data_IF_870692192448
#
_entry.id   IF_870692192448
#
_cell.length_a   1.000
_cell.length_b   1.000
_cell.length_c   1.000
_cell.angle_alpha   90.00
_cell.angle_beta   90.00
_cell.angle_gamma   90.00
#
_symmetry.space_group_name_H-M   'P 1'
#
loop_
_entity.id
_entity.type
_entity.pdbx_description
1 polymer ?
#
# COMPACT_ATOMS: atom_id res chain seq x y z
N UNK A 1 49.11 5.63 7.29
CA UNK A 1 50.36 5.84 6.93
C UNK A 1 51.75 4.92 6.74
N UNK A 2 52.52 4.71 6.08
CA UNK A 2 53.68 3.73 5.69
C UNK A 2 54.47 3.71 6.71
N UNK A 3 54.76 2.64 7.26
CA UNK A 3 55.38 1.89 8.37
C UNK A 3 56.22 2.85 9.12
N UNK A 4 57.43 3.27 8.34
CA UNK A 4 58.09 4.00 8.78
C UNK A 4 57.94 5.08 9.33
N UNK A 5 57.16 6.17 8.36
CA UNK A 5 56.26 7.25 9.02
C UNK A 5 56.06 7.13 10.19
N UNK A 6 55.12 5.66 10.74
CA UNK A 6 54.40 5.48 11.72
C UNK A 6 55.41 5.74 13.14
N UNK A 7 56.53 4.49 12.87
CA UNK A 7 57.42 4.47 13.61
C UNK A 7 58.63 5.73 13.75
N UNK A 8 58.34 6.68 13.05
CA UNK A 8 58.91 8.15 13.38
C UNK A 8 58.20 9.10 13.76
N UNK A 9 56.84 9.13 13.76
CA UNK A 9 56.02 10.09 14.73
C UNK A 9 55.47 9.76 15.60
N UNK A 10 55.57 8.00 15.88
CA UNK A 10 54.78 7.66 17.26
C UNK A 10 55.81 6.81 17.81
N UNK A 11 56.50 6.88 19.36
CA UNK A 11 56.53 6.26 20.22
C UNK A 11 56.38 4.42 19.98
N UNK A 12 57.42 3.64 20.28
CA UNK A 12 56.52 2.39 20.65
C UNK A 12 55.65 1.89 21.19
N UNK A 13 55.66 2.91 22.60
CA UNK A 13 54.49 2.81 23.85
C UNK A 13 53.64 3.56 22.93
N UNK A 14 53.54 4.63 22.36
CA UNK A 14 52.46 4.56 21.74
C UNK A 14 51.11 4.04 20.78
N UNK A 15 52.20 3.58 19.90
CA UNK A 15 51.69 2.08 19.12
C UNK A 15 51.23 1.03 20.16
N UNK A 16 51.71 0.42 21.26
CA UNK A 16 51.08 -0.52 21.53
C UNK A 16 49.96 0.06 22.35
N UNK A 17 49.27 1.27 23.23
CA UNK A 17 48.66 2.00 23.74
C UNK A 17 47.37 1.92 22.92
N UNK A 18 47.83 2.65 21.69
CA UNK A 18 46.39 2.59 20.37
C UNK A 18 46.36 1.41 20.05
N UNK A 19 46.88 0.34 20.11
CA UNK A 19 46.17 -1.28 19.91
C UNK A 19 45.49 -1.74 21.14
N UNK A 20 46.48 -1.67 22.28
CA UNK A 20 45.46 -1.87 23.74
C UNK A 20 44.14 -1.32 23.89
N UNK A 21 44.27 -0.01 23.54
CA UNK A 21 42.92 0.40 23.38
C UNK A 21 41.51 0.34 22.89
N UNK A 22 42.19 0.06 21.21
CA UNK A 22 41.30 -0.58 20.13
C UNK A 22 40.74 -2.37 20.53
N UNK A 23 41.71 -2.74 21.16
CA UNK A 23 40.87 -4.40 21.66
C UNK A 23 40.51 -4.09 23.05
N UNK A 24 40.77 -2.97 23.92
CA UNK A 24 39.63 -2.84 24.86
C UNK A 24 38.34 -2.48 23.75
N UNK A 25 38.12 -1.59 23.40
CA UNK A 25 36.96 -1.08 22.99
C UNK A 25 36.37 -2.13 22.20
N UNK A 26 36.85 -2.96 21.23
CA UNK A 26 36.11 -4.27 20.86
C UNK A 26 35.80 -5.33 21.80
N UNK A 27 36.86 -5.66 23.14
CA UNK A 27 36.05 -6.60 23.96
C UNK A 27 34.93 -5.97 24.83
N UNK A 28 34.70 -4.57 24.64
CA UNK A 28 33.81 -3.67 25.47
C UNK A 28 32.26 -3.85 24.91
N UNK A 29 32.66 -3.41 23.53
CA UNK A 29 31.73 -4.05 22.61
C UNK A 29 31.02 -5.36 22.83
N UNK A 30 31.90 -6.19 22.04
CA UNK A 30 31.75 -7.86 22.18
C UNK A 30 30.83 -7.97 22.95
N UNK A 31 31.09 -7.34 24.78
CA UNK A 31 30.42 -8.20 25.69
C UNK A 31 29.23 -7.74 25.99
N UNK A 32 29.08 -5.73 25.99
CA UNK A 32 27.76 -4.87 25.00
C UNK A 32 26.69 -5.75 24.65
N UNK A 33 27.05 -5.95 23.23
CA UNK A 33 26.52 -6.99 22.27
C UNK A 33 25.64 -8.19 22.53
N UNK A 34 26.74 -8.86 23.30
CA UNK A 34 26.14 -10.48 23.49
C UNK A 34 25.41 -10.37 24.74
N UNK A 35 24.81 -9.13 25.42
CA UNK A 35 23.54 -9.42 26.23
C UNK A 35 22.47 -9.15 25.66
N UNK A 36 22.42 -8.55 24.27
CA UNK A 36 21.25 -8.61 23.62
C UNK A 36 20.91 -9.66 22.69
N UNK A 37 19.38 -9.99 23.28
CA UNK A 37 19.01 -11.59 22.42
C UNK A 37 18.50 -11.06 20.63
N UNK A 38 18.64 -9.96 20.41
CA UNK A 38 18.03 -9.34 19.04
C UNK A 38 19.03 -8.76 18.52
N UNK A 39 20.52 -8.98 18.92
CA UNK A 39 21.54 -8.78 17.94
C UNK A 39 22.11 -10.20 17.43
N UNK A 40 22.42 -10.13 16.12
CA UNK A 40 23.59 -11.29 15.70
C UNK A 40 24.67 -10.06 15.70
N UNK A 41 25.83 -11.32 15.80
CA UNK A 41 27.34 -10.74 15.72
C UNK A 41 27.76 -11.74 14.70
N UNK A 42 28.06 -11.57 13.50
CA UNK A 42 28.83 -11.90 12.28
C UNK A 42 29.87 -12.66 12.55
N UNK A 43 29.51 -13.94 12.41
CA UNK A 43 31.06 -14.84 12.35
C UNK A 43 31.14 -15.34 13.71
N UNK A 44 30.71 -14.74 14.64
CA UNK A 44 30.95 -15.89 16.20
C UNK A 44 29.47 -16.14 16.53
N UNK A 45 29.37 -17.91 16.49
CA UNK A 45 28.20 -18.18 17.03
C UNK A 45 27.61 -18.32 18.14
N UNK A 46 28.56 -18.51 18.84
CA UNK A 46 28.61 -18.24 20.49
C UNK A 46 28.95 -17.15 21.23
N UNK A 47 28.30 -15.87 21.09
CA UNK A 47 29.25 -14.71 21.67
C UNK A 47 29.77 -14.43 23.37
N UNK A 48 28.24 -15.26 24.28
CA UNK A 48 28.64 -15.47 24.95
C UNK A 48 30.01 -16.20 25.45
N UNK A 49 30.26 -17.35 24.78
CA UNK A 49 31.01 -18.25 25.72
C UNK A 49 32.27 -17.64 24.67
N UNK A 50 32.28 -17.22 23.61
CA UNK A 50 33.43 -16.39 23.17
C UNK A 50 34.25 -15.13 23.92
N UNK A 51 33.51 -14.39 24.60
CA UNK A 51 33.80 -13.24 25.38
C UNK A 51 34.33 -14.08 26.87
N UNK A 52 33.78 -15.11 26.97
CA UNK A 52 34.43 -15.94 28.33
C UNK A 52 35.70 -15.91 28.41
N UNK A 53 35.91 -16.73 26.52
CA UNK A 53 37.05 -17.44 26.28
C UNK A 53 38.41 -16.11 26.12
N UNK A 54 37.72 -15.14 25.73
CA UNK A 54 38.82 -13.70 25.83
C UNK A 54 38.78 -13.01 27.31
N UNK A 55 37.95 -13.35 27.95
CA UNK A 55 38.21 -13.22 29.29
C UNK A 55 39.38 -13.83 30.03
N UNK A 56 39.20 -14.82 30.22
CA UNK A 56 40.16 -15.83 30.69
C UNK A 56 41.65 -16.13 29.53
N UNK A 57 41.84 -15.51 28.25
CA UNK A 57 42.81 -15.21 27.69
C UNK A 57 43.21 -16.46 26.91
N UNK A 58 42.18 -17.57 26.33
CA UNK A 58 42.19 -18.19 25.65
C UNK A 58 42.04 -18.11 24.26
N UNK A 59 41.23 -16.43 23.78
CA UNK A 59 41.03 -16.09 22.31
C UNK A 59 41.62 -14.25 22.47
N UNK A 60 41.87 -13.85 21.40
CA UNK A 60 42.12 -12.52 21.26
C UNK A 60 40.76 -12.06 20.93
N UNK A 61 40.49 -10.71 21.19
CA UNK A 61 39.25 -9.70 20.64
C UNK A 61 39.39 -9.60 19.53
N UNK A 62 38.73 -9.17 19.20
CA UNK A 62 38.47 -9.44 17.10
C UNK A 62 38.51 -7.90 16.82
N UNK A 63 39.45 -7.85 15.78
CA UNK A 63 39.86 -6.33 15.32
C UNK A 63 38.78 -5.46 14.54
N UNK A 64 37.86 -6.19 13.84
CA UNK A 64 36.92 -6.06 13.08
C UNK A 64 35.33 -6.59 14.17
N UNK A 65 34.39 -5.98 14.50
CA UNK A 65 32.66 -6.38 14.88
C UNK A 65 31.99 -6.19 13.86
N UNK A 66 31.11 -7.07 13.37
CA UNK A 66 29.87 -7.23 12.54
C UNK A 66 28.90 -7.46 13.06
N UNK A 67 27.91 -6.56 13.38
CA UNK A 67 26.69 -6.87 14.06
C UNK A 67 25.39 -6.44 13.65
N UNK A 68 24.17 -7.20 13.62
CA UNK A 68 23.24 -6.63 12.80
C UNK A 68 21.71 -6.98 14.07
N UNK A 69 20.97 -6.43 14.02
CA UNK A 69 19.27 -6.84 14.48
C UNK A 69 18.94 -7.84 13.76
N UNK A 70 18.39 -8.79 14.69
CA UNK A 70 18.08 -10.19 13.97
C UNK A 70 16.12 -10.12 14.09
N UNK A 71 15.80 -9.72 13.09
CA UNK A 71 14.27 -10.25 12.84
C UNK A 71 14.16 -11.50 12.91
N UNK A 72 13.18 -11.94 13.75
CA UNK A 72 13.01 -13.49 14.17
C UNK A 72 12.14 -13.78 12.96
N UNK A 73 12.25 -15.00 12.59
CA UNK A 73 10.95 -15.67 11.42
C UNK A 73 10.08 -16.19 12.16
N UNK A 74 8.96 -15.14 11.89
CA UNK A 74 7.52 -15.80 12.57
C UNK A 74 7.33 -17.21 12.45
N UNK A 75 7.10 -17.79 13.57
CA UNK A 75 6.54 -19.37 13.93
C UNK A 75 6.24 -20.00 12.76
N UNK A 76 5.37 -19.14 11.76
CA UNK A 76 4.82 -19.65 10.75
C UNK A 76 5.37 -20.50 9.01
N UNK A 77 6.79 -20.10 9.30
CA UNK A 77 7.62 -20.61 8.97
C UNK A 77 8.72 -21.53 8.87
N UNK A 78 8.23 -22.04 10.25
CA UNK A 78 9.71 -23.16 10.26
C UNK A 78 8.91 -24.71 9.64
N UNK A 79 7.31 -24.34 9.83
CA UNK A 79 6.60 -25.57 9.26
C UNK A 79 6.70 -25.99 8.28
N UNK A 80 7.41 -24.79 7.01
CA UNK A 80 7.43 -24.67 5.53
C UNK A 80 9.05 -25.44 5.10
N UNK A 81 9.60 -25.04 6.22
CA UNK A 81 11.34 -25.75 6.08
C UNK A 81 11.17 -27.25 6.27
N UNK A 82 10.47 -27.77 6.99
CA UNK A 82 10.06 -29.34 7.40
C UNK A 82 9.69 -30.25 6.23
N UNK A 83 9.30 -29.47 5.08
CA UNK A 83 8.67 -30.41 4.07
C UNK A 83 9.60 -29.81 2.43
N UNK A 84 10.62 -28.92 2.92
CA UNK A 84 11.22 -28.61 1.67
C UNK A 84 12.94 -29.41 1.89
N UNK A 85 12.91 -29.96 2.62
CA UNK A 85 14.61 -30.90 3.24
C UNK A 85 13.97 -32.06 2.66
N UNK A 86 12.46 -32.97 2.40
CA UNK A 86 12.36 -33.97 2.11
C UNK A 86 12.17 -33.63 0.15
N UNK A 87 11.64 -32.57 -0.79
CA UNK A 87 11.91 -32.84 -1.79
C UNK A 87 13.27 -32.60 -2.21
N UNK A 88 14.67 -31.91 -1.79
CA UNK A 88 15.73 -31.54 -2.27
C UNK A 88 16.31 -33.49 -2.30
N UNK A 89 16.29 -34.32 -1.34
CA UNK A 89 17.24 -36.07 -1.09
C UNK A 89 16.58 -36.20 -3.13
N UNK A 90 15.02 -36.29 -3.64
CA UNK A 90 14.67 -36.79 -4.54
C UNK A 90 15.16 -36.13 -6.03
N UNK A 91 15.74 -35.31 -6.55
CA UNK A 91 16.29 -34.75 -7.31
C UNK A 91 17.26 -35.11 -7.83
N UNK A 92 17.94 -35.46 -7.66
CA UNK A 92 19.23 -36.40 -8.00
C UNK A 92 18.56 -37.76 -8.88
N UNK A 93 17.92 -37.78 -9.22
CA UNK A 93 17.78 -39.28 -10.35
C UNK A 93 16.55 -39.42 -11.30
N UNK A 94 16.40 -38.45 -12.61
CA UNK A 94 16.46 -38.97 -13.92
C UNK A 94 16.79 -38.03 -15.10
N UNK A 95 17.24 -38.42 -15.88
CA UNK A 95 17.44 -37.60 -17.30
C UNK A 95 17.11 -38.20 -18.30
N UNK A 96 15.75 -38.14 -18.91
CA UNK A 96 16.23 -38.49 -20.67
C UNK A 96 14.47 -37.75 -21.22
N UNK A 97 14.47 -37.08 -21.94
CA UNK A 97 13.34 -36.76 -23.12
C UNK A 97 11.76 -36.37 -23.15
N UNK A 98 11.34 -35.72 -24.41
CA UNK A 98 10.60 -34.92 -24.01
C UNK A 98 9.47 -35.21 -25.15
N UNK A 99 7.80 -34.97 -24.81
CA UNK A 99 6.51 -34.28 -25.58
C UNK A 99 5.54 -34.91 -24.80
N UNK A 100 4.72 -33.92 -25.16
CA UNK A 100 2.80 -33.87 -24.79
C UNK A 100 2.46 -32.30 -24.54
N UNK A 101 1.51 -32.06 -25.08
CA UNK A 101 0.75 -30.76 -24.75
C UNK A 101 -0.23 -31.01 -23.24
N UNK A 102 -0.47 -29.55 -22.51
CA UNK A 102 -0.80 -29.42 -21.54
C UNK A 102 -2.25 -28.76 -21.89
N UNK A 103 -3.27 -29.56 -21.67
CA UNK A 103 -4.86 -29.18 -21.54
C UNK A 103 -4.78 -28.04 -20.35
N UNK A 104 -5.25 -26.76 -20.56
CA UNK A 104 -5.55 -26.22 -19.57
C UNK A 104 -7.10 -26.14 -19.30
N UNK A 105 -7.44 -26.52 -18.40
CA UNK A 105 -8.90 -26.97 -17.57
C UNK A 105 -8.63 -25.87 -16.29
N UNK A 106 -8.99 -24.30 -15.88
CA UNK A 106 -9.96 -24.05 -14.83
C UNK A 106 -9.74 -24.73 -13.49
N UNK A 107 -9.18 -24.25 -12.50
CA UNK A 107 -10.38 -24.29 -10.91
C UNK A 107 -9.89 -22.83 -10.54
N UNK A 108 -10.98 -22.40 -10.42
CA UNK A 108 -10.87 -20.67 -10.06
C UNK A 108 -11.93 -21.17 -8.43
N UNK A 109 -10.96 -21.12 -7.45
CA UNK A 109 -11.71 -20.32 -6.25
C UNK A 109 -10.72 -20.77 -5.27
N UNK A 110 -10.44 -19.56 -4.61
CA UNK A 110 -9.32 -19.72 -3.07
C UNK A 110 -7.83 -18.90 -3.77
N UNK A 111 -8.12 -17.53 -3.64
CA UNK A 111 -6.80 -16.52 -4.46
C UNK A 111 -7.34 -15.37 -3.95
N UNK A 112 -7.16 -15.08 -2.36
CA UNK A 112 -7.10 -13.63 -2.01
C UNK A 112 -6.56 -13.46 -1.07
N UNK A 113 -6.45 -14.56 0.45
CA UNK A 113 -5.80 -14.43 1.35
C UNK A 113 -4.71 -15.04 2.22
N UNK A 114 -3.88 -14.91 1.11
CA UNK A 114 -2.49 -15.37 1.08
C UNK A 114 -1.24 -15.18 0.24
N UNK A 115 -1.51 -14.06 -0.30
CA UNK A 115 -0.72 -13.64 -1.50
C UNK A 115 0.69 -12.51 -0.81
N UNK A 116 -0.16 -11.91 0.28
CA UNK A 116 0.65 -10.66 0.64
C UNK A 116 1.67 -10.53 1.41
N UNK A 117 2.50 -11.88 2.45
CA UNK A 117 2.57 -11.81 3.98
C UNK A 117 3.92 -12.50 3.82
N UNK A 118 3.88 -13.70 2.87
CA UNK A 118 4.55 -15.26 3.07
C UNK A 118 5.75 -15.28 2.25
N UNK A 119 6.39 -14.47 1.18
CA UNK A 119 7.61 -14.66 0.89
C UNK A 119 8.49 -13.97 1.25
N UNK A 120 9.84 -15.31 1.93
CA UNK A 120 11.03 -15.01 2.27
C UNK A 120 12.04 -13.79 1.90
N UNK A 121 10.95 -13.43 0.80
CA UNK A 121 11.94 -11.94 0.13
C UNK A 121 11.53 -10.65 1.15
N UNK A 122 10.26 -10.52 1.17
CA UNK A 122 9.34 -9.74 2.33
C UNK A 122 10.12 -9.56 3.68
N UNK A 123 10.38 -10.57 3.94
CA UNK A 123 10.86 -10.72 5.45
C UNK A 123 12.17 -10.17 4.97
N UNK A 124 13.37 -10.16 4.40
CA UNK A 124 14.72 -10.02 4.57
C UNK A 124 14.70 -8.53 3.91
N UNK A 125 13.57 -7.72 3.29
CA UNK A 125 13.67 -7.03 2.87
C UNK A 125 13.07 -5.93 3.74
N UNK A 126 12.57 -6.22 5.09
CA UNK A 126 11.80 -5.98 6.33
C UNK A 126 13.01 -5.48 7.22
N UNK A 127 13.51 -6.95 7.52
CA UNK A 127 14.47 -7.09 8.43
C UNK A 127 15.46 -5.73 8.20
N UNK A 128 16.09 -5.42 6.34
CA UNK A 128 16.95 -4.66 5.80
C UNK A 128 16.33 -3.65 5.95
N UNK A 129 15.58 -2.81 6.40
CA UNK A 129 14.57 -1.82 6.38
C UNK A 129 14.77 -1.56 7.66
N UNK A 130 14.39 -2.17 8.80
CA UNK A 130 14.36 -2.35 10.29
C UNK A 130 16.19 -2.16 10.70
N UNK A 131 17.53 -2.53 10.24
CA UNK A 131 18.50 -2.12 10.40
C UNK A 131 19.15 -0.99 9.63
N UNK A 132 18.58 -0.70 8.47
CA UNK A 132 18.53 0.57 8.02
C UNK A 132 18.34 1.87 8.82
N UNK A 133 16.95 1.98 9.51
CA UNK A 133 16.54 2.74 10.41
C UNK A 133 17.43 2.74 11.67
N UNK A 134 17.23 1.31 12.17
CA UNK A 134 18.37 1.27 13.54
C UNK A 134 19.83 2.08 13.23
N UNK A 135 20.11 2.71 11.87
CA UNK A 135 21.39 3.19 11.86
C UNK A 135 21.08 4.49 11.60
N UNK A 136 20.21 5.23 11.10
CA UNK A 136 19.88 6.25 10.80
C UNK A 136 19.93 7.39 11.79
N UNK A 137 19.28 6.77 13.83
CA UNK A 137 19.59 7.99 14.64
C UNK A 137 20.99 7.33 15.33
N UNK A 138 21.68 6.27 15.47
CA UNK A 138 22.18 5.72 16.11
C UNK A 138 24.04 5.89 15.80
N UNK A 139 23.86 6.20 14.09
CA UNK A 139 25.32 6.41 13.71
C UNK A 139 25.14 7.84 13.84
N UNK A 140 24.59 8.67 13.84
CA UNK A 140 24.23 10.23 13.68
C UNK A 140 24.75 10.78 15.55
N UNK A 141 24.32 9.81 16.47
CA UNK A 141 24.33 10.28 18.15
C UNK A 141 25.83 9.77 18.70
N UNK A 142 26.19 8.18 17.44
CA UNK A 142 27.63 7.98 18.36
C UNK A 142 28.50 8.31 17.18
N UNK A 143 28.85 9.43 16.57
CA UNK A 143 30.08 9.44 15.40
C UNK A 143 31.51 9.09 16.35
N UNK A 144 31.47 9.48 17.66
CA UNK A 144 32.77 9.09 18.09
C UNK A 144 33.07 7.85 17.88
N UNK A 145 32.43 6.93 17.89
CA UNK A 145 32.56 5.48 17.40
C UNK A 145 33.16 5.12 16.45
N UNK A 146 32.61 5.92 14.99
CA UNK A 146 33.24 5.41 14.04
C UNK A 146 32.63 4.23 13.45
N UNK A 147 31.25 4.14 13.73
CA UNK A 147 30.56 3.02 13.18
C UNK A 147 29.79 3.14 12.16
N UNK A 148 30.02 1.92 10.87
CA UNK A 148 29.28 2.36 9.89
C UNK A 148 28.80 1.34 9.49
N UNK A 149 27.64 1.85 8.58
CA UNK A 149 26.46 1.16 8.06
C UNK A 149 26.74 0.17 6.73
N UNK A 150 26.68 -0.92 6.78
CA UNK A 150 27.84 -1.85 5.65
C UNK A 150 26.77 -2.87 5.08
N UNK A 151 26.89 -2.78 3.86
CA UNK A 151 25.57 -4.01 3.08
C UNK A 151 26.52 -5.40 2.97
N UNK A 152 25.65 -6.04 3.34
CA UNK A 152 26.66 -7.42 3.01
C UNK A 152 26.10 -7.83 1.44
N UNK A 153 26.59 -8.52 0.68
CA UNK A 153 26.16 -9.46 -0.13
C UNK A 153 25.13 -10.61 0.38
N UNK A 154 23.75 -11.25 -0.78
CA UNK A 154 23.61 -11.87 -0.63
C UNK A 154 22.11 -11.70 0.30
N UNK A 155 21.49 -12.91 1.11
CA UNK A 155 20.68 -12.65 2.27
C UNK A 155 20.79 -11.98 3.21
N UNK A 156 22.02 -11.52 3.31
CA UNK A 156 22.44 -11.43 4.71
C UNK A 156 22.05 -9.45 4.82
N UNK A 157 21.71 -8.62 3.99
CA UNK A 157 21.70 -7.31 4.00
C UNK A 157 22.07 -6.73 4.96
N UNK A 158 21.84 -5.50 5.22
CA UNK A 158 22.09 -4.52 5.77
C UNK A 158 22.78 -4.46 7.64
N UNK A 159 24.10 -4.12 7.77
CA UNK A 159 24.71 -4.71 9.35
C UNK A 159 25.98 -3.32 9.67
N UNK A 160 25.98 -3.23 10.80
CA UNK A 160 27.15 -2.33 11.38
C UNK A 160 28.48 -2.82 11.70
N UNK A 161 29.35 -2.28 10.85
CA UNK A 161 30.78 -2.37 10.96
C UNK A 161 31.48 -1.84 12.54
N UNK A 162 31.93 -2.10 13.14
CA UNK A 162 33.01 -1.41 14.38
C UNK A 162 34.37 -1.87 13.96
N UNK A 163 35.56 -1.13 13.64
CA UNK A 163 36.97 -1.24 13.59
C UNK A 163 37.40 -0.15 14.40
N UNK A 164 37.34 -0.50 15.90
CA UNK A 164 38.16 0.78 16.83
C UNK A 164 39.44 1.08 16.05
N UNK A 165 40.67 -0.06 15.78
CA UNK A 165 41.92 0.02 15.40
C UNK A 165 41.67 0.70 13.74
N UNK A 166 40.54 1.01 13.15
CA UNK A 166 40.73 2.06 12.25
C UNK A 166 40.39 3.59 12.57
N UNK A 167 39.19 3.50 13.36
CA UNK A 167 38.85 4.92 13.84
C UNK A 167 39.36 5.61 15.43
N UNK A 168 39.55 4.63 16.46
CA UNK A 168 39.79 5.51 17.48
C UNK A 168 40.24 6.27 17.98
N UNK A 169 41.88 6.07 17.44
CA UNK A 169 42.80 7.11 17.39
C UNK A 169 42.49 8.65 17.12
N UNK A 170 41.70 8.45 15.87
CA UNK A 170 41.81 9.94 15.17
C UNK A 170 40.15 10.45 15.78
N UNK A 171 39.19 9.83 16.44
CA UNK A 171 38.18 10.16 17.16
C UNK A 171 38.35 10.31 18.59
N UNK A 172 39.17 9.80 19.18
CA UNK A 172 39.20 9.65 20.80
C UNK A 172 38.24 9.08 21.32
N UNK A 173 38.50 7.89 20.47
CA UNK A 173 37.11 7.07 21.01
C UNK A 173 37.85 6.20 22.43
N UNK A 174 36.50 6.22 23.78
CA UNK A 174 36.73 5.85 24.85
C UNK A 174 36.13 4.68 24.97
N UNK A 175 36.20 4.09 26.23
CA UNK A 175 35.21 2.88 26.65
C UNK A 175 33.94 3.49 27.08
N UNK A 176 33.63 4.95 27.51
CA UNK A 176 32.50 5.73 28.50
C UNK A 176 31.54 6.01 26.68
N UNK A 177 32.23 5.94 25.70
CA UNK A 177 31.10 6.30 24.84
C UNK A 177 30.70 4.85 23.90
N UNK A 178 31.62 4.00 24.04
CA UNK A 178 31.08 2.19 23.44
C UNK A 178 29.77 1.76 24.97
N UNK A 179 29.86 2.38 26.01
CA UNK A 179 28.86 1.94 27.12
C UNK A 179 27.43 3.23 27.06
N UNK A 180 27.48 4.79 26.15
CA UNK A 180 26.72 5.49 25.56
C UNK A 180 26.22 4.84 24.55
N UNK A 181 26.76 3.81 23.76
CA UNK A 181 26.14 3.57 22.60
C UNK A 181 25.23 2.27 22.67
N UNK A 182 25.55 1.34 23.70
CA UNK A 182 25.26 0.08 23.91
C UNK A 182 23.27 0.92 24.64
N UNK A 183 23.87 1.37 25.78
CA UNK A 183 22.45 2.62 26.26
C UNK A 183 21.47 2.95 25.35
N UNK A 184 21.90 3.38 24.38
CA UNK A 184 20.89 3.89 23.45
C UNK A 184 20.29 3.10 22.19
N UNK A 185 21.19 2.11 22.37
CA UNK A 185 20.91 0.66 21.46
C UNK A 185 19.98 -0.06 22.11
N UNK A 186 19.92 -0.16 23.48
CA UNK A 186 19.25 -1.25 24.37
C UNK A 186 17.60 -0.28 23.82
N UNK A 187 17.66 1.02 24.27
CA UNK A 187 16.28 2.42 23.70
C UNK A 187 16.10 2.04 22.50
N UNK A 188 16.46 1.57 21.70
CA UNK A 188 16.33 1.83 20.24
C UNK A 188 15.63 0.23 19.59
N UNK A 189 16.43 -1.07 20.25
CA UNK A 189 15.54 -2.19 20.36
C UNK A 189 14.32 -2.64 20.58
N UNK A 190 14.13 -1.96 22.40
CA UNK A 190 12.96 -1.52 23.07
C UNK A 190 11.70 -1.09 21.63
N UNK A 191 12.11 -0.15 21.12
CA UNK A 191 11.24 0.44 20.19
C UNK A 191 10.98 -0.16 18.65
N UNK A 192 11.86 -0.90 18.23
CA UNK A 192 12.02 -2.35 17.17
C UNK A 192 11.09 -3.53 17.33
N UNK A 193 11.66 -4.09 18.78
CA UNK A 193 10.41 -4.96 19.25
C UNK A 193 8.90 -5.04 19.93
N UNK A 194 8.83 -3.36 19.99
CA UNK A 194 7.34 -3.10 20.32
C UNK A 194 6.94 -2.85 18.40
N UNK A 195 7.50 -2.33 17.95
CA UNK A 195 7.13 -2.24 16.29
C UNK A 195 6.88 -3.23 15.89
N UNK A 196 7.58 -4.59 15.77
CA UNK A 196 7.90 -5.79 15.24
C UNK A 196 6.94 -6.43 15.69
N UNK A 197 6.30 -6.28 17.31
CA UNK A 197 5.00 -6.67 17.53
C UNK A 197 3.67 -6.57 16.82
N UNK A 198 3.82 -5.07 16.86
CA UNK A 198 2.65 -4.75 16.30
C UNK A 198 2.48 -5.00 14.64
N UNK A 199 3.43 -5.16 13.69
CA UNK A 199 3.66 -5.05 12.62
C UNK A 199 2.89 -6.42 12.57
N UNK A 200 3.68 -7.87 13.25
CA UNK A 200 3.30 -9.38 13.03
C UNK A 200 1.46 -9.34 13.17
N UNK A 201 1.07 -8.36 14.38
CA UNK A 201 -0.50 -8.14 14.07
C UNK A 201 -0.95 -7.40 13.54
N UNK A 202 -0.90 -6.57 12.99
CA UNK A 202 -0.91 -5.36 12.06
C UNK A 202 -2.59 -6.33 11.13
N UNK A 203 -1.94 -6.74 10.42
CA UNK A 203 -2.99 -7.94 9.13
C UNK A 203 -4.20 -8.17 9.76
N UNK A 204 -3.93 -8.61 11.16
CA UNK A 204 -5.04 -9.18 12.42
C UNK A 204 -6.27 -8.47 12.64
N UNK A 205 -5.97 -7.11 12.64
CA UNK A 205 -6.61 -5.78 13.18
C UNK A 205 -7.69 -5.90 11.46
N UNK A 206 -7.45 -5.99 10.57
CA UNK A 206 -8.17 -5.62 9.56
C UNK A 206 -10.06 -5.68 9.31
N UNK A 207 -9.97 -6.89 10.11
CA UNK A 207 -11.43 -7.21 10.35
C UNK A 207 -12.40 -6.29 11.29
N UNK A 208 -11.45 -5.36 12.08
CA UNK A 208 -11.68 -4.41 12.96
C UNK A 208 -12.39 -2.97 12.36
N UNK A 209 -11.83 -2.85 10.94
CA UNK A 209 -11.47 -2.00 10.34
C UNK A 209 -12.20 -2.23 8.96
N UNK A 210 -13.31 -2.48 8.27
CA UNK A 210 -13.77 -2.63 7.38
C UNK A 210 -13.64 -0.95 6.53
N UNK A 211 -13.35 0.07 6.72
CA UNK A 211 -13.04 0.93 5.94
C UNK A 211 -11.66 1.30 5.39
N UNK A 212 -10.55 0.36 6.43
CA UNK A 212 -9.67 0.51 6.04
C UNK A 212 -9.15 -0.52 5.47
N UNK A 213 -8.09 -0.04 4.43
CA UNK A 213 -7.11 -1.78 3.77
C UNK A 213 -6.08 -1.49 3.93
N UNK A 214 -5.49 -2.47 5.17
CA UNK A 214 -4.27 -2.65 5.91
C UNK A 214 -3.08 -3.09 4.51
N UNK A 215 -2.12 -3.04 4.27
CA UNK A 215 -1.44 -3.21 2.92
C UNK A 215 0.29 -3.22 3.33
N UNK A 216 1.04 -3.81 2.73
CA UNK A 216 2.36 -3.72 3.31
C UNK A 216 3.07 -2.83 2.33
N UNK A 217 3.80 -2.07 3.17
CA UNK A 217 4.81 -1.04 2.57
C UNK A 217 6.01 -1.60 2.11
N UNK A 218 7.08 -1.55 1.15
CA UNK A 218 8.17 -1.67 0.68
C UNK A 218 9.10 -0.73 0.60
N UNK A 219 10.06 -1.74 1.74
CA UNK A 219 11.48 -0.77 2.27
C UNK A 219 11.16 0.34 3.71
N UNK A 220 10.13 -0.25 4.18
CA UNK A 220 9.50 0.43 5.21
C UNK A 220 10.04 -0.21 6.48
N UNK A 221 10.55 0.29 7.57
CA UNK A 221 10.60 -0.30 8.72
C UNK A 221 9.59 0.02 9.79
N UNK A 222 8.66 0.65 9.74
CA UNK A 222 7.38 0.63 10.77
C UNK A 222 6.22 -0.60 10.50
N UNK A 223 5.16 -0.53 11.18
CA UNK A 223 4.26 -1.00 11.36
C UNK A 223 3.28 -1.89 10.15
N UNK A 224 3.29 -0.92 9.32
CA UNK A 224 3.00 -0.94 7.31
C UNK A 224 1.94 0.01 6.94
N UNK A 225 1.32 -0.10 5.83
CA UNK A 225 0.68 1.06 5.99
C UNK A 225 -1.09 0.78 5.98
N UNK A 226 -1.98 1.72 6.10
CA UNK A 226 -3.20 1.68 5.85
C UNK A 226 -4.05 2.53 4.59
N UNK A 227 -4.85 2.30 3.53
CA UNK A 227 -5.70 2.81 2.99
C UNK A 227 -7.23 2.97 3.47
N UNK A 228 -7.26 4.23 3.17
CA UNK A 228 -8.75 4.71 3.46
C UNK A 228 -9.75 4.02 2.79
N UNK A 229 -11.21 3.16 2.40
CA UNK A 229 -11.69 2.78 1.26
C UNK A 229 -12.81 4.29 1.68
N UNK A 230 -12.78 4.97 0.43
CA UNK A 230 -14.21 5.84 0.82
C UNK A 230 -15.49 5.24 0.19
N UNK A 231 -16.63 5.55 0.28
CA UNK A 231 -18.00 4.99 0.16
C UNK A 231 -18.08 4.98 -1.41
N UNK A 232 -17.34 5.78 -2.52
CA UNK A 232 -17.91 5.35 -3.74
C UNK A 232 -17.18 4.31 -4.23
N UNK A 233 -16.13 3.79 -3.76
CA UNK A 233 -15.35 1.98 -4.37
C UNK A 233 -15.89 1.38 -3.15
N UNK A 234 -16.91 1.33 -2.15
CA UNK A 234 -17.68 0.38 -1.04
C UNK A 234 -17.92 -0.57 -1.84
N UNK A 235 -17.06 -2.07 -2.07
CA UNK A 235 -17.47 -3.06 -2.82
C UNK A 235 -16.84 -3.43 -3.91
N UNK A 236 -16.03 -2.70 -4.64
CA UNK A 236 -15.22 -3.09 -5.49
C UNK A 236 -13.81 -3.21 -4.87
N UNK A 237 -13.38 -4.27 -4.85
CA UNK A 237 -12.09 -4.87 -4.42
C UNK A 237 -10.76 -3.88 -5.26
N UNK A 238 -9.56 -3.24 -4.41
CA UNK A 238 -8.87 -2.65 -4.85
C UNK A 238 -8.37 -2.84 -6.07
N UNK A 239 -8.09 -4.50 -6.44
CA UNK A 239 -7.23 -5.22 -7.86
C UNK A 239 -8.65 -4.28 -9.04
N UNK A 240 -9.61 -4.12 -9.00
CA UNK A 240 -10.61 -3.80 -9.86
C UNK A 240 -10.55 -2.26 -10.18
N UNK A 241 -10.35 -1.81 -9.11
CA UNK A 241 -10.61 0.02 -9.31
C UNK A 241 -10.02 0.16 -10.84
N UNK A 242 -10.73 1.46 -11.27
CA UNK A 242 -10.42 1.94 -12.20
C UNK A 242 -9.15 3.33 -11.67
N UNK A 243 -8.40 3.43 -13.23
CA UNK A 243 -7.49 5.16 -12.80
C UNK A 243 -8.25 6.28 -12.12
N UNK A 244 -9.13 6.47 -12.51
CA UNK A 244 -10.09 7.38 -12.02
C UNK A 244 -10.15 7.32 -10.18
N UNK A 245 -11.05 6.35 -10.09
CA UNK A 245 -11.33 5.50 -8.70
C UNK A 245 -10.12 5.35 -7.98
N UNK A 246 -8.34 4.66 -8.35
CA UNK A 246 -7.53 4.95 -7.72
C UNK A 246 -6.59 6.31 -7.59
N UNK A 247 -7.34 7.63 -8.17
CA UNK A 247 -7.15 9.10 -8.23
C UNK A 247 -7.68 9.51 -7.13
N UNK A 248 -8.95 9.24 -7.29
CA UNK A 248 -9.88 9.54 -6.41
C UNK A 248 -9.64 8.88 -5.00
N UNK A 249 -9.10 7.89 -4.53
CA UNK A 249 -8.79 7.38 -2.87
C UNK A 249 -7.66 7.99 -3.02
N UNK A 250 -6.34 8.21 -3.67
CA UNK A 250 -5.59 8.38 -3.72
C UNK A 250 -5.10 10.25 -2.79
N UNK A 251 -5.75 10.88 -3.23
CA UNK A 251 -6.21 12.16 -3.25
C UNK A 251 -6.69 12.10 -1.58
N UNK A 252 -8.12 11.42 -1.45
CA UNK A 252 -8.14 11.03 0.13
C UNK A 252 -7.07 10.99 0.69
N UNK A 253 -6.43 10.11 0.59
CA UNK A 253 -5.37 9.22 1.77
C UNK A 253 -4.59 10.37 1.75
N UNK A 254 -3.87 10.93 0.70
CA UNK A 254 -2.92 12.22 1.01
C UNK A 254 -3.86 13.26 1.92
N UNK A 255 -4.73 13.55 1.56
CA UNK A 255 -5.01 14.91 2.68
C UNK A 255 -5.84 14.51 3.91
N UNK A 256 -5.66 12.88 4.09
CA UNK A 256 -5.84 12.16 5.35
C UNK A 256 -4.68 12.44 5.87
N UNK A 257 -3.33 11.76 5.33
CA UNK A 257 -2.45 11.91 6.08
C UNK A 257 -1.59 13.52 6.04
N UNK A 258 -2.30 14.35 5.42
CA UNK A 258 -2.07 15.81 5.93
C UNK A 258 -2.51 16.51 7.27
N UNK A 259 -3.52 15.73 7.46
CA UNK A 259 -4.36 16.30 8.42
C UNK A 259 -4.34 15.02 9.43
N UNK A 260 -3.63 14.35 9.41
CA UNK A 260 -2.66 13.20 10.53
C UNK A 260 -1.94 13.89 11.18
N UNK A 261 -0.58 14.04 10.26
CA UNK A 261 0.32 14.68 10.60
C UNK A 261 0.45 15.73 11.30
N UNK A 262 -0.53 16.77 11.43
CA UNK A 262 -0.86 17.68 12.50
C UNK A 262 -1.04 17.33 14.12
N UNK A 263 -1.58 15.95 13.80
CA UNK A 263 -1.84 15.63 15.61
C UNK A 263 -0.37 14.70 15.77
N UNK A 264 -0.06 13.54 15.31
CA UNK A 264 0.79 12.71 15.53
C UNK A 264 2.16 12.94 14.18
N UNK A 265 3.20 12.68 14.56
CA UNK A 265 4.48 13.00 13.61
C UNK A 265 4.48 10.91 12.86
N UNK A 266 3.84 10.35 13.73
CA UNK A 266 3.53 9.09 13.42
C UNK A 266 3.34 8.71 12.01
N UNK A 267 2.91 9.63 11.46
CA UNK A 267 2.51 9.09 9.87
C UNK A 267 2.95 10.00 8.82
N UNK A 268 2.75 8.97 7.73
CA UNK A 268 3.74 9.68 6.58
C UNK A 268 3.02 9.42 5.32
N UNK A 269 3.37 9.88 4.25
CA UNK A 269 2.66 9.58 2.96
C UNK A 269 3.03 8.31 2.90
N UNK A 270 2.50 7.17 2.29
CA UNK A 270 2.64 6.04 0.93
C UNK A 270 2.26 5.66 -0.06
N UNK A 271 3.09 5.08 -0.52
CA UNK A 271 2.12 4.43 -2.14
C UNK A 271 2.07 2.76 -1.88
N UNK A 272 1.08 2.19 -2.46
CA UNK A 272 1.39 0.77 -2.49
C UNK A 272 1.71 0.43 -3.65
N UNK A 273 2.77 0.04 -4.21
CA UNK A 273 3.58 -0.82 -5.11
C UNK A 273 2.44 -1.20 -5.97
N UNK A 274 1.73 -2.30 -5.52
CA UNK A 274 0.68 -3.26 -5.83
C UNK A 274 -0.44 -2.74 -6.59
N UNK A 275 -1.17 -1.86 -5.64
CA UNK A 275 -2.52 -1.11 -6.15
C UNK A 275 -2.25 0.27 -7.23
N UNK A 276 -1.02 0.80 -6.80
CA UNK A 276 -1.11 1.93 -7.23
C UNK A 276 -1.65 3.18 -6.48
N UNK A 277 -1.92 3.43 -5.64
CA UNK A 277 -2.92 4.27 -4.77
C UNK A 277 -2.23 4.56 -3.52
N UNK A 278 -2.42 6.15 -3.40
CA UNK A 278 -1.89 6.26 -1.71
C UNK A 278 -2.33 5.79 -0.59
N UNK A 279 -1.54 5.77 0.37
CA UNK A 279 -1.52 5.32 1.72
C UNK A 279 -1.00 5.51 2.61
N UNK A 280 -1.35 5.45 3.76
CA UNK A 280 -1.04 6.44 5.58
C UNK A 280 -0.37 5.16 6.07
N UNK A 281 0.96 5.60 5.67
CA UNK A 281 2.25 5.26 6.32
C UNK A 281 2.38 4.96 7.97
N UNK A 282 2.39 3.61 9.30
CA UNK A 282 2.38 3.87 10.14
C UNK A 282 4.12 4.17 10.29
N UNK A 283 4.46 4.54 11.24
CA UNK A 283 5.97 4.88 11.84
C UNK A 283 6.49 3.44 12.87
N UNK A 284 7.24 3.98 13.30
CA UNK A 284 8.11 3.06 14.32
C UNK A 284 7.29 3.47 16.15
N UNK A 285 7.02 2.15 16.82
CA UNK A 285 6.08 2.37 17.85
C UNK A 285 6.69 2.16 19.05
N UNK A 286 6.53 3.15 20.19
CA UNK A 286 7.09 2.81 21.43
C UNK A 286 6.60 1.85 22.24
N UNK A 287 5.21 1.86 21.93
CA UNK A 287 4.20 0.21 22.11
C UNK A 287 3.54 -0.45 21.38
N UNK A 288 3.45 -1.30 21.34
CA UNK A 288 2.56 -2.20 20.62
C UNK A 288 1.24 -1.66 20.54
N UNK A 289 0.16 -1.74 21.26
CA UNK A 289 -1.15 -1.33 21.54
C UNK A 289 -1.58 -0.12 21.02
N UNK A 290 -0.37 1.35 20.66
CA UNK A 290 -0.86 2.38 19.95
C UNK A 290 -1.46 1.80 18.55
N UNK A 291 -0.98 1.02 17.96
CA UNK A 291 -1.51 0.34 16.73
C UNK A 291 -2.95 0.59 16.81
N UNK A 292 -3.80 -0.03 17.78
CA UNK A 292 -5.32 0.26 17.35
C UNK A 292 -5.59 2.06 17.44
N UNK A 293 -5.24 2.41 18.70
CA UNK A 293 -5.52 4.08 18.78
C UNK A 293 -4.82 4.97 17.08
N UNK A 294 -4.36 4.16 16.62
CA UNK A 294 -3.78 5.25 15.42
C UNK A 294 -4.59 4.64 14.21
N UNK A 295 -5.10 3.42 14.19
CA UNK A 295 -5.60 2.83 13.19
C UNK A 295 -7.25 3.57 13.36
N UNK A 296 -7.70 3.40 14.85
CA UNK A 296 -9.02 4.21 14.91
C UNK A 296 -8.99 5.99 14.81
N UNK A 297 -7.69 6.39 14.97
CA UNK A 297 -7.69 7.69 14.48
C UNK A 297 -7.19 8.10 12.82
N UNK A 298 -6.90 6.98 12.10
CA UNK A 298 -6.91 6.88 10.53
C UNK A 298 -8.44 7.11 10.23
N UNK A 299 -9.21 5.96 10.84
CA UNK A 299 -10.77 5.67 10.23
C UNK A 299 -11.42 6.97 10.42
N UNK A 300 -11.32 7.51 11.64
CA UNK A 300 -12.22 8.79 12.31
C UNK A 300 -12.21 9.98 10.86
N UNK A 301 -10.66 10.48 10.76
CA UNK A 301 -10.16 11.23 10.35
C UNK A 301 -10.77 11.08 8.55
N UNK A 302 -10.25 9.96 8.57
CA UNK A 302 -11.14 9.27 6.95
C UNK A 302 -11.94 9.98 6.66
N UNK A 303 -13.23 9.47 7.53
CA UNK A 303 -14.50 9.37 7.61
C UNK A 303 -15.03 10.72 7.76
N UNK A 304 -14.21 12.04 8.48
CA UNK A 304 -14.34 13.74 8.70
C UNK A 304 -14.17 14.21 7.46
N UNK A 305 -12.78 13.80 6.67
CA UNK A 305 -12.36 14.22 5.55
C UNK A 305 -14.15 13.55 4.36
N UNK A 306 -14.33 12.51 4.36
CA UNK A 306 -15.17 11.98 3.17
C UNK A 306 -16.24 13.02 3.61
N UNK A 307 -16.73 13.14 4.96
CA UNK A 307 -18.39 14.06 4.76
C UNK A 307 -18.13 15.31 5.01
N UNK A 308 -16.96 15.70 4.49
CA UNK A 308 -16.51 17.07 4.31
C UNK A 308 -16.87 17.92 2.99
N UNK A 309 -17.52 19.16 2.91
CA UNK A 309 -17.81 19.83 1.58
C UNK A 309 -16.75 19.99 0.91
N UNK A 310 -15.76 20.15 1.24
CA UNK A 310 -14.54 20.66 1.01
C UNK A 310 -14.04 19.57 0.18
N UNK A 311 -14.13 18.37 0.64
CA UNK A 311 -13.16 17.32 0.08
C UNK A 311 -14.51 16.96 -1.18
N UNK A 312 -15.57 16.70 -1.18
CA UNK A 312 -16.93 16.96 -2.10
C UNK A 312 -16.87 17.84 -2.90
N UNK A 313 -16.60 19.15 -2.71
CA UNK A 313 -16.08 20.59 -3.58
C UNK A 313 -14.64 20.08 -4.34
N UNK A 314 -13.41 19.79 -3.98
CA UNK A 314 -12.68 19.35 -4.76
C UNK A 314 -12.91 17.83 -5.58
N UNK A 315 -13.43 16.74 -5.31
CA UNK A 315 -13.63 15.96 -6.04
C UNK A 315 -14.31 16.12 -7.04
N UNK A 316 -15.72 16.98 -6.64
CA UNK A 316 -16.38 17.91 -8.35
C UNK A 316 -15.37 18.58 -8.97
N UNK A 317 -14.57 19.45 -9.02
CA UNK A 317 -13.73 20.00 -9.11
C UNK A 317 -12.51 19.26 -10.30
N UNK A 318 -12.08 18.50 -9.55
CA UNK A 318 -10.89 17.37 -10.14
C UNK A 318 -11.82 16.20 -11.27
N UNK A 319 -13.27 15.43 -11.31
CA UNK A 319 -13.96 15.61 -11.99
C UNK A 319 -14.59 16.17 -13.32
N UNK A 320 -14.81 17.12 -13.43
CA UNK A 320 -15.09 18.35 -14.14
C UNK A 320 -14.05 18.31 -15.11
N UNK A 321 -12.80 18.98 -14.17
CA UNK A 321 -11.51 18.73 -15.08
C UNK A 321 -10.90 18.01 -16.03
N UNK A 322 -11.49 16.79 -15.10
CA UNK A 322 -11.33 15.72 -16.45
C UNK A 322 -12.00 15.35 -17.39
N UNK A 323 -13.26 16.03 -17.16
CA UNK A 323 -14.07 16.17 -18.35
C UNK A 323 -13.57 17.24 -19.04
N UNK A 324 -13.17 18.39 -19.38
CA UNK A 324 -12.80 19.47 -19.82
C UNK A 324 -11.67 18.79 -20.62
N UNK A 325 -10.58 18.43 -20.11
CA UNK A 325 -9.77 17.74 -20.87
C UNK A 325 -9.85 16.64 -21.79
N UNK A 326 -10.38 15.93 -21.23
CA UNK A 326 -11.18 14.55 -22.88
C UNK A 326 -11.82 15.11 -23.79
N UNK A 327 -12.56 16.28 -23.22
CA UNK A 327 -13.32 17.14 -24.08
C UNK A 327 -12.49 17.67 -25.14
N UNK A 328 -11.57 18.63 -25.11
CA UNK A 328 -10.40 18.99 -25.56
C UNK A 328 -9.91 18.17 -26.31
N UNK A 329 -9.58 16.91 -25.65
CA UNK A 329 -8.58 16.00 -26.36
C UNK A 329 -9.34 15.68 -27.66
N UNK A 330 -10.63 15.08 -27.25
CA UNK A 330 -11.90 14.58 -27.91
C UNK A 330 -11.88 15.62 -29.80
N UNK A 331 -11.90 17.26 -29.00
CA UNK A 331 -11.79 18.06 -30.25
C UNK A 331 -10.65 18.15 -30.76
N UNK A 332 -9.91 18.14 -30.20
CA UNK A 332 -8.33 17.97 -31.10
C UNK A 332 -8.51 16.67 -31.97
N UNK A 333 -8.87 15.31 -31.41
CA UNK A 333 -8.76 14.18 -32.49
C UNK A 333 -9.64 14.38 -33.45
N UNK A 334 -11.26 14.97 -33.26
CA UNK A 334 -11.94 15.67 -34.50
C UNK A 334 -11.40 16.30 -35.33
N UNK A 335 -10.54 17.58 -34.89
CA UNK A 335 -9.92 18.34 -35.90
C UNK A 335 -8.65 17.65 -36.41
N UNK A 336 -7.84 16.81 -35.79
CA UNK A 336 -7.28 15.74 -36.39
C UNK A 336 -7.84 15.07 -37.86
N UNK A 337 -8.83 14.32 -37.17
CA UNK A 337 -9.39 13.56 -38.35
C UNK A 337 -10.11 14.72 -39.36
N UNK A 338 -10.94 15.62 -39.32
CA UNK A 338 -11.30 16.67 -40.34
C UNK A 338 -9.80 16.91 -41.04
N UNK A 339 -8.67 16.93 -40.32
CA UNK A 339 -7.35 17.17 -41.28
C UNK A 339 -7.00 16.23 -42.09
N UNK A 340 -7.27 14.84 -41.88
CA UNK A 340 -7.44 13.89 -42.08
C UNK A 340 -7.51 13.39 -43.42
N UNK A 341 -8.93 13.44 -43.07
CA UNK A 341 -10.32 13.16 -44.31
C UNK A 341 -10.50 14.32 -45.28
N UNK A 342 -9.19 15.67 -44.91
CA UNK A 342 -9.48 16.82 -45.62
C UNK A 342 -10.33 17.60 -45.76
N UNK A 343 -10.55 18.64 -45.58
CA UNK A 343 -11.61 19.69 -45.56
C UNK A 343 -12.12 19.89 -47.44
N UNK A 344 -11.68 18.84 -48.34
CA UNK A 344 -11.73 18.96 -49.61
C UNK A 344 -13.43 18.91 -50.22
N UNK A 345 -14.23 18.99 -48.95
CA UNK A 345 -15.40 18.97 -49.66
C UNK A 345 -16.48 20.22 -49.09
N UNK A 346 -15.85 20.98 -48.75
CA UNK A 346 -16.92 22.17 -48.57
C UNK A 346 -16.29 23.54 -49.38
N UNK A 347 -15.48 23.25 -50.13
CA UNK A 347 -15.44 24.44 -51.19
C UNK A 347 -15.70 24.03 -52.81
N UNK A 348 -16.87 24.61 -53.55
CA UNK A 348 -17.04 23.78 -54.96
C UNK A 348 -15.93 24.42 -55.86
N UNK A 349 -15.59 23.64 -56.52
CA UNK A 349 -14.38 23.69 -57.45
C UNK A 349 -15.09 23.08 -58.54
N UNK A 350 -15.10 23.52 -59.50
CA UNK A 350 -16.74 22.82 -60.51
C UNK A 350 -16.00 22.01 -61.05
N UNK A 351 -16.19 20.57 -60.98
CA UNK A 351 -16.53 19.58 -61.70
C UNK A 351 -16.58 18.21 -61.35
N UNK A 352 -17.80 18.00 -60.35
CA UNK A 352 -18.26 16.82 -60.15
C UNK A 352 -19.49 16.92 -59.01
N UNK A 353 -20.28 16.94 -59.73
CA UNK A 353 -22.02 17.42 -58.62
C UNK A 353 -22.34 16.37 -58.02
N UNK A 354 -21.93 15.17 -58.03
CA UNK A 354 -22.37 13.18 -57.69
C UNK A 354 -21.75 13.57 -56.27
N UNK A 355 -20.50 14.13 -55.77
CA UNK A 355 -20.42 14.11 -54.13
C UNK A 355 -20.91 14.77 -52.87
N UNK A 356 -21.50 16.05 -53.65
CA UNK A 356 -22.14 16.70 -52.40
C UNK A 356 -23.48 16.25 -52.24
N UNK A 357 -24.60 15.66 -53.23
CA UNK A 357 -25.55 15.12 -52.91
C UNK A 357 -25.59 13.54 -52.56
N UNK A 358 -25.14 12.91 -52.33
CA UNK A 358 -24.37 11.95 -51.57
C UNK A 358 -24.76 12.00 -50.33
N UNK A 359 -26.10 11.23 -50.09
CA UNK A 359 -26.12 11.13 -48.04
C UNK A 359 -25.22 10.45 -47.85
N UNK A 360 -24.27 11.23 -46.67
CA UNK A 360 -23.57 10.10 -45.54
C UNK A 360 -23.81 9.02 -44.90
N UNK A 361 -23.51 7.99 -45.39
CA UNK A 361 -23.70 6.85 -44.27
C UNK A 361 -24.42 7.64 -42.92
N UNK A 362 -25.40 7.02 -42.12
CA UNK A 362 -26.11 7.51 -41.29
C UNK A 362 -24.78 7.28 -40.00
N UNK A 363 -24.04 6.47 -40.37
CA UNK A 363 -22.94 5.91 -39.38
C UNK A 363 -21.95 7.09 -39.14
N UNK A 364 -21.81 7.89 -40.39
CA UNK A 364 -20.27 9.19 -40.28
C UNK A 364 -21.42 10.47 -39.54
N UNK A 365 -22.66 10.73 -39.69
CA UNK A 365 -23.31 11.75 -39.23
C UNK A 365 -23.72 11.60 -37.31
N UNK A 366 -23.62 10.84 -36.81
CA UNK A 366 -24.25 10.36 -35.20
C UNK A 366 -22.95 11.10 -34.77
N UNK A 367 -22.85 12.81 -34.58
CA UNK A 367 -22.12 13.25 -33.61
C UNK A 367 -22.60 12.43 -31.94
N UNK A 368 -21.59 11.00 -32.13
CA UNK A 368 -22.06 10.51 -30.51
C UNK A 368 -21.78 11.22 -29.98
N UNK A 369 -22.66 12.03 -29.00
CA UNK A 369 -22.57 12.47 -27.49
C UNK A 369 -21.63 10.90 -26.65
N UNK A 370 -20.82 11.23 -25.54
CA UNK A 370 -20.40 10.37 -24.82
C UNK A 370 -21.26 10.75 -23.03
N UNK A 371 -21.35 9.91 -22.33
CA UNK A 371 -22.04 10.35 -21.27
C UNK A 371 -20.78 9.73 -20.28
N UNK A 372 -20.35 10.59 -19.32
CA UNK A 372 -19.93 10.49 -18.42
C UNK A 372 -20.11 9.45 -17.11
N UNK A 373 -20.09 8.30 -17.12
CA UNK A 373 -20.51 7.10 -15.66
C UNK A 373 -19.22 7.36 -14.14
N UNK A 374 -20.30 8.32 -13.64
CA UNK A 374 -19.31 8.58 -12.24
C UNK A 374 -18.82 7.04 -11.36
N UNK A 375 -19.56 6.22 -11.81
CA UNK A 375 -19.31 4.96 -11.06
C UNK A 375 -18.01 3.91 -11.85
N UNK A 376 -18.16 4.00 -13.05
CA UNK A 376 -17.12 3.41 -14.06
C UNK A 376 -15.99 4.61 -14.09
N UNK A 377 -16.29 5.32 -14.33
CA UNK A 377 -14.93 6.73 -14.74
C UNK A 377 -14.87 6.57 -16.13
N UNK A 378 -15.84 5.93 -16.94
CA UNK A 378 -15.70 6.05 -18.81
C UNK A 378 -16.34 6.28 -19.08
N UNK A 379 -16.24 6.79 -20.66
CA UNK A 379 -16.69 7.50 -21.16
C UNK A 379 -17.74 6.52 -22.26
N UNK A 380 -18.86 6.22 -22.19
CA UNK A 380 -19.78 5.84 -22.46
C UNK A 380 -20.29 6.66 -23.49
N UNK A 381 -20.89 6.03 -25.33
CA UNK A 381 -21.61 6.48 -26.09
C UNK A 381 -23.12 6.72 -25.37
N UNK A 382 -23.31 7.59 -25.78
CA UNK A 382 -24.62 8.30 -25.64
C UNK A 382 -25.75 7.76 -26.20
N UNK A 383 -25.81 6.97 -26.88
CA UNK A 383 -26.43 5.59 -28.18
C UNK A 383 -27.17 4.47 -27.12
N UNK A 384 -26.07 4.43 -26.09
CA UNK A 384 -26.72 3.50 -25.10
C UNK A 384 -28.03 4.21 -24.27
N UNK A 385 -28.47 5.23 -23.61
CA UNK A 385 -29.64 5.98 -23.55
C UNK A 385 -30.12 6.31 -24.78
N UNK A 386 -30.24 6.41 -25.93
CA UNK A 386 -31.23 6.63 -26.76
C UNK A 386 -31.58 5.49 -26.76
N UNK A 387 -31.03 4.36 -27.20
CA UNK A 387 -31.63 2.73 -27.77
C UNK A 387 -32.87 2.12 -26.06
N UNK A 388 -32.57 2.80 -25.54
CA UNK A 388 -33.16 2.14 -24.11
C UNK A 388 -34.60 3.29 -24.07
N UNK A 389 -34.12 4.50 -24.14
CA UNK A 389 -35.54 5.33 -24.21
C UNK A 389 -36.27 5.27 -25.84
N UNK A 390 -35.99 4.58 -26.82
CA UNK A 390 -36.13 4.46 -28.22
C UNK A 390 -37.20 3.37 -28.14
N UNK A 391 -36.60 1.70 -27.28
CA UNK A 391 -37.30 0.72 -26.45
C UNK A 391 -38.33 0.84 -25.62
N UNK A 392 -38.16 1.72 -24.81
CA UNK A 392 -39.44 2.47 -24.26
C UNK A 392 -40.44 3.22 -24.97
N UNK A 393 -40.50 4.25 -25.87
CA UNK A 393 -41.55 5.19 -27.05
C UNK A 393 -41.60 3.66 -27.62
N UNK A 394 -40.88 2.98 -28.38
CA UNK A 394 -41.70 1.90 -29.19
C UNK A 394 -42.61 0.69 -28.41
N UNK A 395 -42.23 0.83 -26.96
CA UNK A 395 -43.67 -0.27 -26.27
C UNK A 395 -44.62 0.57 -25.96
N UNK A 396 -44.63 1.85 -25.89
CA UNK A 396 -45.79 2.74 -25.98
C UNK A 396 -46.67 3.12 -27.45
N UNK A 397 -46.26 2.61 -28.25
CA UNK A 397 -47.11 2.96 -29.69
C UNK A 397 -47.37 1.89 -30.57
N UNK A 398 -47.61 0.70 -30.35
CA UNK A 398 -48.00 0.05 -30.56
C UNK A 398 -49.69 -0.44 -30.15
N UNK A 399 -50.91 0.33 -30.73
CA UNK A 399 -52.17 -0.26 -30.11
C UNK A 399 -52.09 -0.64 -31.74
N UNK A 400 -52.67 -1.98 -32.82
CA UNK A 400 -53.26 -1.53 -34.15
C UNK A 400 -54.59 -2.21 -34.28
N UNK A 401 -55.12 -0.89 -34.87
CA UNK A 401 -56.21 -1.03 -35.84
C UNK A 401 -56.14 -1.74 -37.13
N UNK A 402 -56.65 -2.86 -37.38
CA UNK A 402 -56.89 -2.85 -38.50
C UNK A 402 -58.27 -4.20 -38.51
N UNK A 403 -59.05 -3.64 -39.21
CA UNK A 403 -60.74 -3.58 -38.97
C UNK A 403 -60.81 -5.01 -40.57
N UNK A 404 -61.04 -6.10 -40.51
CA UNK A 404 -61.54 -7.37 -41.48
C UNK A 404 -63.05 -7.79 -40.90
N UNK A 405 -63.62 -7.79 -41.91
CA UNK A 405 -65.43 -8.20 -41.89
C UNK A 405 -65.67 -9.60 -41.37
N UNK A 406 -67.13 -9.56 -41.03
CA UNK A 406 -67.44 -10.66 -40.49
C UNK A 406 -67.41 -12.45 -40.82
N UNK A 407 -67.18 -13.50 -40.13
CA UNK A 407 -68.10 -14.25 -40.58
C UNK A 407 -68.52 -15.63 -39.02
N UNK A 408 -69.57 -16.19 -39.97
CA UNK A 408 -70.26 -16.80 -38.45
C UNK A 408 -69.23 -18.39 -38.32
N UNK A 409 -69.32 -18.68 -36.90
CA UNK A 409 -69.68 -19.93 -36.51
C UNK A 409 -69.13 -20.05 -34.81
N UNK A 410 -70.64 -19.95 -33.69
CA UNK A 410 -70.89 -20.74 -32.80
C UNK A 410 -69.85 -21.83 -32.62
N UNK A 411 -69.67 -21.85 -31.08
CA UNK A 411 -69.72 -22.99 -29.93
C UNK A 411 -68.58 -22.50 -28.53
N UNK A 412 -69.87 -22.91 -27.62
CA UNK A 412 -69.23 -23.27 -26.13
C UNK A 412 -68.20 -22.89 -25.74
N UNK A 413 -67.88 -22.52 -24.11
CA UNK A 413 -68.83 -22.64 -23.09
C UNK A 413 -68.26 -22.49 -21.91
N UNK A 414 -68.21 -22.09 -20.88
CA UNK A 414 -67.92 -21.97 -19.66
C UNK A 414 -66.89 -22.14 -19.03
N UNK A 415 -66.40 -20.98 -18.36
CA UNK A 415 -67.59 -20.56 -16.41
C UNK A 415 -67.06 -19.90 -15.86
N UNK A 416 -67.26 -18.74 -14.89
CA UNK A 416 -67.12 -18.14 -13.54
C UNK A 416 -66.11 -18.17 -13.53
N UNK A 417 -65.79 -16.95 -12.29
CA UNK A 417 -66.43 -15.96 -11.84
C UNK A 417 -65.47 -14.67 -10.84
N UNK A 418 -66.35 -14.01 -11.75
CA UNK A 418 -66.25 -12.44 -10.54
C UNK A 418 -65.25 -11.63 -9.43
N UNK A 419 -64.74 -10.87 -9.84
CA UNK A 419 -65.71 -9.57 -9.96
C UNK A 419 -66.42 -9.46 -8.39
N UNK A 420 -65.83 -8.00 -7.26
CA UNK A 420 -65.91 -7.36 -7.27
C UNK A 420 -64.96 -6.65 -5.97
N UNK A 421 -64.72 -5.23 -5.87
CA UNK A 421 -64.11 -3.86 -6.19
C UNK A 421 -65.11 -3.28 -4.88
N UNK A 422 -64.51 -2.30 -4.67
CA UNK A 422 -65.07 -0.95 -4.14
C UNK A 422 -64.17 -0.47 -2.67
N UNK A 423 -64.42 0.35 -2.13
CA UNK A 423 -63.95 1.65 -2.73
C UNK A 423 -63.43 2.62 -1.68
N UNK A 424 -62.85 3.22 -1.12
CA UNK A 424 -62.72 5.06 -0.45
C UNK A 424 -62.52 4.76 1.01
N UNK A 425 -60.90 5.31 2.00
CA UNK A 425 -61.55 6.99 2.26
C UNK A 425 -61.60 6.95 3.57
N UNK A 426 -60.74 7.18 5.15
CA UNK A 426 -60.56 8.69 5.01
C UNK A 426 -59.56 8.69 6.18
N UNK A 427 -59.26 9.95 6.24
CA UNK A 427 -58.46 10.58 7.29
C UNK A 427 -58.76 10.83 8.54
N UNK A 428 -57.36 11.22 10.16
CA UNK A 428 -58.12 12.36 10.51
C UNK A 428 -56.53 12.09 11.62
N UNK A 429 -55.55 12.71 11.62
CA UNK A 429 -55.28 13.89 12.61
C UNK A 429 -55.88 13.70 13.94
N UNK A 430 -55.05 14.05 14.82
CA UNK A 430 -54.56 14.46 15.91
C UNK A 430 -53.15 15.27 16.63
N UNK A 431 -53.20 16.39 17.49
CA UNK A 431 -52.22 16.86 17.73
C UNK A 431 -52.48 16.91 19.22
N UNK A 432 -50.76 17.59 19.82
CA UNK A 432 -50.91 18.40 21.14
C UNK A 432 -49.29 18.32 21.66
N UNK A 433 -48.37 19.39 21.35
CA UNK A 433 -48.29 20.43 22.51
C UNK A 433 -47.61 19.94 23.34
N UNK A 434 -46.07 20.74 23.61
CA UNK A 434 -44.94 20.47 25.02
C UNK A 434 -45.26 21.53 26.21
N UNK A 435 -44.30 21.91 26.70
CA UNK A 435 -43.10 22.83 26.38
C UNK A 435 -41.74 22.29 27.06
N UNK A 436 -40.92 23.04 26.82
CA UNK A 436 -39.58 23.24 27.29
C UNK A 436 -39.01 23.48 28.86
N UNK A 437 -37.56 23.10 29.19
CA UNK A 437 -37.46 23.97 29.56
C UNK A 437 -35.50 23.83 29.62
N UNK A 438 -34.98 25.33 29.61
CA UNK A 438 -33.50 25.41 29.44
C UNK A 438 -32.93 25.16 30.87
N UNK A 439 -31.74 25.43 31.12
CA UNK A 439 -30.97 26.08 31.45
C UNK A 439 -29.13 25.84 31.50
N UNK A 440 -28.72 27.28 31.33
CA UNK A 440 -27.21 27.12 31.60
C UNK A 440 -27.15 27.30 32.72
N UNK A 441 -25.37 27.76 33.41
CA UNK A 441 -24.59 27.79 34.19
C UNK A 441 -24.12 26.71 35.21
N UNK A 442 -22.87 26.41 35.30
CA UNK A 442 -21.35 27.34 35.27
C UNK A 442 -20.64 26.98 36.01
N UNK A 443 -19.40 27.57 36.23
CA UNK A 443 -17.70 27.80 36.15
C UNK A 443 -17.57 26.51 37.88
N UNK A 444 -16.42 25.75 37.51
CA UNK A 444 -15.23 25.78 38.19
C UNK A 444 -14.22 24.98 37.75
#
# INVERSE_FOLDING_TARGET
MPWWIMTQHMSPTGITNMIENAYALSKTMLNGLSSFQRIEILGIDNPAEFTSGIAHGHYSPPVVLVFKYKYPPTDRHEKSRGNDRKSEERRETATSSPEGPVNIETDATNHSSNVFTDSVAYSIEYANSLNAWLGQGLISDCRTLGIQLIELGGMRGNAFRFCPLEVSASYGTRIAHVQDFLKQLTDAIAVLDSTVSAHDGFHELQSQYPSLFLLPVERWAGVGGACYIPSIVKGTPPSEWNDKQKQQVSYLNVELVHSLRSVDSAFSSGESSVYGVSCVKFGMLSNEKDIIDLLNLVAERGKEIEDSQQYLDSLAAMIRQGIETVNEDLKRENEARLMHEGIMRQIPIMSSFVNWISPLNKEVQNIKGRSFDLKTGQIQPSEVFYKVKDMELNMASKEPHQSFKPNDQRAKGDETRRFEAITTVDSSMTNKKGPLYINETGSE
#
